data_IF_167822661359
#
_entry.id   IF_167822661359
#
_cell.length_a   1.000
_cell.length_b   1.000
_cell.length_c   1.000
_cell.angle_alpha   90.00
_cell.angle_beta   90.00
_cell.angle_gamma   90.00
#
_symmetry.space_group_name_H-M   'P 1'
#
loop_
_entity.id
_entity.type
_entity.pdbx_description
1 polymer ?
#
# COMPACT_ATOMS: atom_id res chain seq x y z
N UNK A 1 -0.22 17.63 -12.73
CA UNK A 1 -0.74 18.67 -12.59
C UNK A 1 -0.55 19.68 -13.84
N UNK A 2 0.33 19.67 -14.15
CA UNK A 2 1.01 20.46 -15.41
C UNK A 2 -0.03 20.90 -16.53
N UNK A 3 -0.92 19.29 -17.28
CA UNK A 3 -1.91 20.01 -17.66
C UNK A 3 -3.17 20.60 -17.44
N UNK A 4 -3.51 20.33 -16.27
CA UNK A 4 -4.95 20.88 -15.83
C UNK A 4 -4.38 22.41 -15.56
N UNK A 5 -3.14 22.94 -14.59
CA UNK A 5 -3.02 24.10 -14.51
C UNK A 5 -2.85 24.96 -15.84
N UNK A 6 -2.18 24.22 -16.97
CA UNK A 6 -2.15 24.87 -18.35
C UNK A 6 -3.73 25.38 -18.98
N UNK A 7 -4.22 24.31 -18.74
CA UNK A 7 -5.74 24.54 -19.03
C UNK A 7 -6.81 25.68 -18.53
N UNK A 8 -6.58 25.78 -17.33
CA UNK A 8 -7.15 26.92 -16.28
C UNK A 8 -6.73 28.21 -16.85
N UNK A 9 -5.09 28.17 -17.09
CA UNK A 9 -4.57 29.30 -17.69
C UNK A 9 -5.12 30.05 -19.20
N UNK A 10 -5.41 29.01 -19.75
CA UNK A 10 -6.24 29.06 -21.19
C UNK A 10 -7.67 30.00 -21.15
N UNK A 11 -7.87 29.20 -19.74
CA UNK A 11 -8.99 29.74 -19.20
C UNK A 11 -9.83 31.19 -18.87
N UNK A 12 -8.28 31.62 -18.06
CA UNK A 12 -8.49 32.75 -17.52
C UNK A 12 -7.69 33.75 -19.13
N UNK A 13 -7.04 33.53 -19.65
CA UNK A 13 -6.53 34.12 -21.18
C UNK A 13 -7.92 34.08 -21.72
N UNK A 14 -8.86 33.70 -21.64
CA UNK A 14 -10.23 33.42 -22.77
C UNK A 14 -10.96 34.29 -22.09
N UNK A 15 -11.45 34.99 -20.81
CA UNK A 15 -12.14 35.55 -20.10
C UNK A 15 -11.00 36.96 -19.99
N UNK A 16 -10.26 36.98 -20.19
CA UNK A 16 -9.53 38.20 -20.12
C UNK A 16 -9.79 39.12 -21.40
N UNK A 17 -9.97 38.18 -22.87
CA UNK A 17 -10.24 38.56 -24.09
C UNK A 17 -11.81 38.52 -24.52
N UNK A 18 -12.51 38.04 -23.36
CA UNK A 18 -14.30 38.41 -24.20
C UNK A 18 -14.10 39.16 -23.29
N UNK A 19 -13.87 40.16 -22.57
CA UNK A 19 -14.24 41.31 -21.26
C UNK A 19 -14.26 42.73 -22.50
N UNK A 20 -13.42 42.49 -23.52
CA UNK A 20 -13.42 43.37 -24.69
C UNK A 20 -14.30 43.42 -25.63
N UNK A 21 -15.49 42.46 -26.10
CA UNK A 21 -16.60 41.99 -27.06
C UNK A 21 -17.71 42.61 -26.79
N UNK A 22 -17.54 44.06 -25.67
CA UNK A 22 -18.97 44.11 -25.39
C UNK A 22 -20.28 43.18 -24.66
N UNK A 23 -21.34 43.75 -24.93
CA UNK A 23 -22.47 43.39 -24.61
C UNK A 23 -23.10 41.93 -24.67
N UNK A 24 -22.18 41.42 -26.24
CA UNK A 24 -22.54 40.31 -26.37
C UNK A 24 -21.53 39.27 -25.57
N UNK A 25 -20.59 39.67 -24.60
CA UNK A 25 -20.25 38.22 -24.58
C UNK A 25 -20.83 38.27 -22.74
N UNK A 26 -21.23 39.20 -22.23
CA UNK A 26 -21.53 39.13 -20.89
C UNK A 26 -21.77 37.90 -20.13
N UNK A 27 -22.94 37.11 -20.78
CA UNK A 27 -23.00 35.60 -20.71
C UNK A 27 -22.01 34.71 -20.40
N UNK A 28 -20.70 34.89 -21.54
CA UNK A 28 -20.01 34.39 -21.29
C UNK A 28 -18.67 34.42 -20.42
N UNK A 29 -18.58 35.49 -20.10
CA UNK A 29 -17.91 36.43 -18.76
C UNK A 29 -18.03 36.31 -17.87
N UNK A 30 -19.46 36.22 -17.36
CA UNK A 30 -19.97 35.54 -16.15
C UNK A 30 -19.94 34.43 -15.65
N UNK A 31 -20.54 33.14 -16.66
CA UNK A 31 -20.37 31.94 -17.00
C UNK A 31 -18.67 31.61 -16.76
N UNK A 32 -17.76 31.91 -17.06
CA UNK A 32 -16.14 31.86 -16.91
C UNK A 32 -15.71 32.47 -15.31
N UNK A 33 -15.97 33.48 -14.95
CA UNK A 33 -15.91 34.14 -13.76
C UNK A 33 -16.31 32.82 -12.76
N UNK A 34 -17.62 32.55 -12.87
CA UNK A 34 -18.24 31.37 -12.08
C UNK A 34 -17.50 29.86 -11.83
N UNK A 35 -17.06 29.64 -13.20
CA UNK A 35 -15.84 28.37 -13.31
C UNK A 35 -15.17 28.52 -13.17
N UNK A 36 -14.11 30.12 -13.13
CA UNK A 36 -13.36 29.85 -12.65
C UNK A 36 -12.88 29.95 -10.90
N UNK A 37 -13.46 30.87 -10.64
CA UNK A 37 -13.80 30.85 -9.28
C UNK A 37 -13.83 29.45 -8.24
N UNK A 38 -14.67 28.37 -8.69
CA UNK A 38 -14.46 26.76 -8.16
C UNK A 38 -13.35 26.29 -8.62
N UNK A 39 -12.90 26.08 -10.26
CA UNK A 39 -12.12 25.49 -10.58
C UNK A 39 -10.34 25.56 -10.17
N UNK A 40 -10.65 27.04 -9.49
CA UNK A 40 -9.04 27.34 -9.57
C UNK A 40 -9.13 27.27 -7.71
N UNK A 41 -10.09 26.73 -6.80
CA UNK A 41 -10.08 26.29 -5.76
C UNK A 41 -9.79 24.88 -5.57
N UNK A 42 -10.67 23.95 -6.35
CA UNK A 42 -10.13 22.63 -6.85
C UNK A 42 -8.74 22.49 -7.02
N UNK A 43 -8.05 23.21 -8.18
CA UNK A 43 -6.51 22.67 -8.77
C UNK A 43 -6.06 22.80 -7.91
N UNK A 44 -6.16 24.42 -6.83
CA UNK A 44 -5.22 24.32 -5.45
C UNK A 44 -5.43 22.98 -4.58
N UNK A 45 -6.35 22.59 -4.12
CA UNK A 45 -6.42 21.40 -3.53
C UNK A 45 -5.86 20.63 -4.03
N UNK A 46 -6.18 20.07 -5.57
CA UNK A 46 -5.24 19.00 -5.63
C UNK A 46 -3.97 19.07 -6.03
N UNK A 47 -2.92 20.52 -5.87
CA UNK A 47 -1.83 20.62 -6.02
C UNK A 47 -1.50 20.31 -4.59
N UNK A 48 -1.97 20.74 -3.35
CA UNK A 48 -1.76 20.68 -2.08
C UNK A 48 -1.33 18.72 -1.92
N UNK A 49 -2.46 18.13 -2.54
CA UNK A 49 -2.54 17.14 -1.81
C UNK A 49 -1.24 16.31 -2.80
N UNK A 50 -1.19 16.88 -4.00
CA UNK A 50 -0.16 15.40 -4.63
C UNK A 50 1.09 16.42 -4.21
N UNK A 51 1.42 17.82 -3.52
CA UNK A 51 2.79 17.51 -3.20
C UNK A 51 2.65 16.99 -1.63
N UNK A 52 1.88 16.81 -0.79
CA UNK A 52 1.99 16.33 0.39
C UNK A 52 2.23 14.59 0.02
N UNK A 53 1.52 13.93 -0.37
CA UNK A 53 2.10 12.45 -1.41
C UNK A 53 3.58 12.56 -1.74
N UNK A 54 3.74 13.48 -2.62
CA UNK A 54 5.14 13.19 -3.09
C UNK A 54 6.21 13.48 -1.63
N UNK A 55 5.69 14.12 -0.55
CA UNK A 55 7.03 14.56 0.29
C UNK A 55 6.93 13.02 1.10
N UNK A 56 5.30 12.26 1.19
CA UNK A 56 5.34 11.19 2.21
C UNK A 56 6.36 10.07 1.63
N UNK A 57 6.39 9.93 0.42
CA UNK A 57 6.79 8.79 -0.72
C UNK A 57 8.50 8.97 -1.03
N UNK A 58 8.82 10.40 -0.81
CA UNK A 58 10.26 10.80 -0.70
C UNK A 58 10.85 10.66 1.02
N UNK A 59 10.04 10.72 1.60
CA UNK A 59 10.47 10.31 2.89
C UNK A 59 10.62 8.83 3.00
N UNK A 60 9.68 8.25 2.64
CA UNK A 60 10.10 6.81 2.76
C UNK A 60 11.29 6.26 1.60
N UNK A 61 11.16 6.51 0.44
CA UNK A 61 12.51 6.30 -0.08
C UNK A 61 13.34 6.30 0.60
N UNK A 62 14.00 7.85 1.59
CA UNK A 62 15.08 8.28 1.68
C UNK A 62 15.15 7.18 3.38
N UNK A 63 14.11 7.24 3.84
CA UNK A 63 13.94 6.10 5.12
C UNK A 63 14.12 4.46 4.73
N UNK A 64 14.56 4.08 3.69
CA UNK A 64 15.02 3.05 3.06
C UNK A 64 17.05 2.93 2.68
N UNK A 65 16.87 4.21 2.43
CA UNK A 65 18.62 4.38 2.49
C UNK A 65 18.59 4.57 0.53
N UNK A 66 17.46 4.79 -0.31
CA UNK A 66 17.09 5.14 -1.71
C UNK A 66 17.54 6.35 -1.81
N UNK A 67 17.00 6.40 -3.40
CA UNK A 67 17.67 7.85 -3.53
C UNK A 67 16.14 8.43 -4.57
N UNK A 68 15.42 9.00 -4.04
CA UNK A 68 13.90 9.64 -4.39
C UNK A 68 14.17 9.85 -6.16
N UNK A 69 15.42 10.52 -6.58
CA UNK A 69 15.47 10.63 -8.13
C UNK A 69 15.59 9.32 -9.09
N UNK A 70 15.54 8.36 -7.97
CA UNK A 70 15.70 6.99 -9.44
C UNK A 70 14.42 5.87 -8.87
N UNK A 71 13.98 6.29 -7.87
CA UNK A 71 12.47 5.73 -7.52
C UNK A 71 11.11 6.35 -7.73
N UNK A 72 10.73 5.57 -8.84
CA UNK A 72 9.39 6.18 -9.44
C UNK A 72 8.03 6.05 -8.04
N UNK A 73 7.44 6.52 -8.04
CA UNK A 73 5.92 6.28 -6.90
C UNK A 73 5.56 5.29 -7.61
N UNK A 74 5.07 4.92 -8.46
CA UNK A 74 4.39 3.54 -8.90
C UNK A 74 5.35 2.55 -8.46
N UNK A 75 6.71 2.62 -8.02
CA UNK A 75 7.46 1.37 -8.02
C UNK A 75 7.66 1.51 -6.23
N UNK A 76 7.32 2.61 -5.80
CA UNK A 76 7.34 2.17 -4.06
C UNK A 76 5.68 1.69 -3.98
N UNK A 77 4.63 1.87 -4.38
CA UNK A 77 3.63 0.80 -4.39
C UNK A 77 3.76 -0.03 -4.46
N UNK A 78 3.93 -0.56 -5.40
CA UNK A 78 4.09 -2.08 -5.75
C UNK A 78 5.21 -2.70 -5.01
N UNK A 79 6.44 -2.07 -4.49
CA UNK A 79 6.90 -2.54 -3.41
C UNK A 79 6.41 -2.95 -2.02
N UNK A 80 5.40 -1.68 -1.55
CA UNK A 80 5.20 -2.27 -0.40
C UNK A 80 3.95 -2.93 -0.84
N UNK A 81 3.02 -3.03 -1.71
CA UNK A 81 2.05 -4.03 -2.02
C UNK A 81 2.34 -5.90 -2.04
N UNK A 82 3.45 -5.79 -2.89
CA UNK A 82 3.97 -7.05 -2.70
C UNK A 82 4.88 -7.58 -1.31
N UNK A 83 5.21 -6.50 -0.68
CA UNK A 83 5.64 -7.12 1.04
C UNK A 83 4.71 -7.40 1.74
N UNK A 84 3.64 -6.81 1.72
CA UNK A 84 2.08 -6.81 2.38
C UNK A 84 1.79 -8.30 1.92
N UNK A 85 1.71 -9.19 0.51
CA UNK A 85 1.20 -9.83 0.39
C UNK A 85 2.38 -10.99 0.47
N UNK A 86 3.61 -10.66 -0.11
CA UNK A 86 4.75 -11.96 0.65
C UNK A 86 4.64 -12.38 2.27
N UNK A 87 4.51 -11.15 2.79
CA UNK A 87 4.22 -11.53 4.06
C UNK A 87 3.21 -11.96 4.97
N UNK A 88 1.89 -11.81 4.77
CA UNK A 88 0.90 -12.63 4.72
C UNK A 88 1.01 -14.43 4.59
N UNK A 89 1.47 -13.92 2.96
CA UNK A 89 1.70 -15.45 2.71
C UNK A 89 2.63 -16.68 3.34
N UNK A 90 4.16 -15.71 4.27
CA UNK A 90 4.80 -16.59 4.94
C UNK A 90 4.20 -16.72 6.43
N UNK A 91 3.58 -15.68 6.58
CA UNK A 91 2.50 -15.93 7.80
C UNK A 91 1.52 -17.43 7.90
N UNK A 92 0.62 -17.88 6.58
CA UNK A 92 0.09 -18.64 6.75
C UNK A 92 0.85 -19.78 6.43
N UNK A 93 1.95 -19.66 6.03
CA UNK A 93 2.85 -21.02 5.87
C UNK A 93 3.49 -21.40 7.30
N UNK A 94 4.03 -20.37 8.15
CA UNK A 94 4.67 -20.57 9.15
C UNK A 94 3.61 -21.25 10.39
N UNK A 95 2.07 -20.57 10.19
CA UNK A 95 1.11 -21.39 10.44
C UNK A 95 1.29 -22.93 10.57
N UNK A 96 1.01 -23.17 9.40
CA UNK A 96 0.99 -24.51 8.74
C UNK A 96 2.38 -25.54 9.09
N UNK A 97 2.99 -24.75 9.11
CA UNK A 97 4.35 -25.56 9.37
C UNK A 97 5.02 -25.87 11.22
N UNK A 98 4.23 -24.65 11.69
CA UNK A 98 3.80 -24.96 13.16
C UNK A 98 3.03 -25.90 13.79
N UNK A 99 2.12 -26.65 13.16
CA UNK A 99 0.89 -27.48 13.37
C UNK A 99 1.62 -28.79 13.15
N UNK A 100 2.12 -28.83 11.95
CA UNK A 100 2.72 -29.98 11.28
C UNK A 100 3.95 -30.83 12.23
N UNK A 101 4.85 -29.68 12.67
CA UNK A 101 5.95 -29.71 14.12
C UNK A 101 4.99 -30.37 15.30
N UNK A 102 4.48 -29.61 15.91
CA UNK A 102 3.21 -29.45 16.90
C UNK A 102 2.83 -31.13 16.75
N UNK A 103 2.25 -31.74 15.80
CA UNK A 103 2.08 -32.94 15.65
C UNK A 103 3.18 -33.97 15.57
N UNK A 104 3.71 -34.04 14.76
CA UNK A 104 4.91 -34.62 14.52
C UNK A 104 5.69 -35.26 16.10
N UNK A 105 6.01 -34.04 16.72
CA UNK A 105 6.47 -34.28 18.24
C UNK A 105 5.30 -35.05 19.45
N UNK A 106 4.07 -34.29 19.18
CA UNK A 106 3.67 -35.37 20.23
C UNK A 106 2.94 -37.11 19.67
N UNK A 107 3.24 -37.09 18.32
CA UNK A 107 3.69 -38.58 17.78
C UNK A 107 4.86 -39.67 18.36
N UNK A 108 6.18 -38.32 18.15
CA UNK A 108 7.03 -39.08 18.79
C UNK A 108 7.36 -39.52 20.45
N UNK A 109 6.52 -38.78 20.85
CA UNK A 109 6.41 -38.65 22.90
C UNK A 109 5.85 -39.86 23.15
N UNK A 110 4.43 -40.11 22.12
CA UNK A 110 3.89 -41.66 21.99
C UNK A 110 4.03 -42.61 21.79
N UNK A 111 5.17 -42.88 20.61
CA UNK A 111 5.90 -44.03 20.05
C UNK A 111 6.87 -44.04 21.72
N UNK A 112 7.72 -42.84 22.29
CA UNK A 112 8.91 -43.43 23.10
C UNK A 112 8.23 -43.94 24.25
N UNK A 113 6.83 -43.19 25.21
CA UNK A 113 6.03 -43.73 26.16
C UNK A 113 5.26 -45.10 26.12
N UNK A 114 5.19 -45.94 24.69
CA UNK A 114 5.15 -46.78 24.27
C UNK A 114 5.83 -47.88 24.02
N UNK A 115 7.03 -47.84 24.06
CA UNK A 115 8.32 -48.77 23.87
C UNK A 115 8.82 -48.94 25.32
N UNK A 116 8.89 -47.56 25.98
CA UNK A 116 8.69 -47.46 27.37
C UNK A 116 7.80 -48.63 28.48
N UNK A 117 6.88 -48.09 28.03
CA UNK A 117 5.52 -49.42 28.57
C UNK A 117 6.39 -50.80 28.24
N UNK A 118 6.17 -50.85 27.20
CA UNK A 118 6.20 -52.14 26.54
C UNK A 118 7.69 -52.96 26.97
N UNK A 119 8.53 -52.28 27.01
CA UNK A 119 9.90 -52.94 27.62
C UNK A 119 10.23 -52.92 29.36
N UNK A 120 8.99 -52.26 30.00
CA UNK A 120 8.43 -52.41 31.13
C UNK A 120 7.42 -53.44 31.91
N UNK A 121 6.83 -52.99 30.69
CA UNK A 121 6.08 -54.82 30.86
C UNK A 121 6.91 -56.46 30.34
N UNK A 122 7.51 -56.04 29.55
CA UNK A 122 8.62 -57.49 29.29
C UNK A 122 9.43 -57.75 30.39
N UNK A 123 9.77 -56.23 31.24
CA UNK A 123 10.66 -56.97 32.14
C UNK A 123 10.02 -57.52 33.78
N UNK A 124 8.90 -57.31 33.69
CA UNK A 124 7.93 -57.85 34.41
C UNK A 124 7.36 -59.52 34.44
N UNK A 125 7.23 -59.45 33.28
CA UNK A 125 7.09 -60.71 32.25
C UNK A 125 8.38 -61.53 32.82
N UNK A 126 9.49 -61.54 32.82
CA UNK A 126 10.54 -61.78 32.50
C UNK A 126 11.70 -62.30 33.93
N UNK A 127 10.76 -62.26 35.68
CA UNK A 127 11.63 -62.59 36.44
C UNK A 127 10.28 -63.72 37.36
N UNK A 128 10.31 -64.50 36.84
CA UNK A 128 10.26 -65.76 37.92
C UNK A 128 10.76 -67.32 37.08
N UNK A 129 12.15 -67.14 38.06
CA UNK A 129 13.19 -68.63 37.76
C UNK A 129 13.66 -68.37 39.67
#
# INVERSE_FOLDING_TARGET
MQAISKGLEKVVQELSASESDGPISDTFCKTLKEFLCFAEAEVRSLASLYSGVGKNVDALILYFGEDPARCPFEQVVSTLFDFVRLFHKAHVENCKQLEIEMKKLAESEKSKIGAHKELHARIERGSVK
#
